data_IF_264387831518
#
_entry.id   IF_264387831518
#
_cell.length_a   1.000
_cell.length_b   1.000
_cell.length_c   1.000
_cell.angle_alpha   90.00
_cell.angle_beta   90.00
_cell.angle_gamma   90.00
#
_symmetry.space_group_name_H-M   'P 1'
#
loop_
_entity.id
_entity.type
_entity.pdbx_description
1 polymer ?
#
# COMPACT_ATOMS: atom_id res chain seq x y z
N UNK A 1 -5.70 -27.72 -28.12
CA UNK A 1 -5.20 -26.78 -27.44
C UNK A 1 -4.00 -27.07 -26.69
N UNK A 2 -2.36 -26.41 -27.45
CA UNK A 2 -1.37 -26.23 -27.34
C UNK A 2 -0.53 -26.13 -25.65
N UNK A 3 -0.22 -27.57 -25.06
CA UNK A 3 0.06 -27.33 -23.83
C UNK A 3 1.78 -26.84 -23.72
N UNK A 4 2.61 -26.31 -24.93
CA UNK A 4 3.50 -25.67 -24.49
C UNK A 4 3.89 -24.80 -24.62
N UNK A 5 2.53 -23.57 -24.75
CA UNK A 5 2.80 -22.14 -24.68
C UNK A 5 2.63 -22.11 -23.08
N UNK A 6 1.91 -22.82 -22.39
CA UNK A 6 1.35 -22.95 -21.14
C UNK A 6 2.60 -22.71 -20.16
N UNK A 7 3.84 -23.28 -20.55
CA UNK A 7 4.64 -24.22 -19.49
C UNK A 7 5.75 -22.36 -20.41
N UNK A 8 5.81 -21.93 -21.34
CA UNK A 8 6.51 -20.60 -21.47
C UNK A 8 6.13 -19.73 -20.38
N UNK A 9 5.21 -19.21 -20.02
CA UNK A 9 4.86 -18.13 -19.28
C UNK A 9 4.85 -18.47 -17.57
N UNK A 10 5.39 -19.85 -16.82
CA UNK A 10 5.03 -20.26 -16.04
C UNK A 10 6.52 -20.60 -15.70
N UNK A 11 8.24 -20.24 -16.74
CA UNK A 11 9.23 -20.83 -16.25
C UNK A 11 9.98 -19.36 -16.19
N UNK A 12 9.33 -18.06 -17.10
CA UNK A 12 10.27 -16.77 -16.67
C UNK A 12 10.03 -16.01 -15.34
N UNK A 13 9.17 -16.23 -14.77
CA UNK A 13 8.87 -15.88 -13.02
C UNK A 13 10.02 -16.44 -12.46
N UNK A 14 10.37 -17.32 -12.24
CA UNK A 14 11.36 -17.95 -11.43
C UNK A 14 12.39 -17.72 -10.76
N UNK A 15 12.96 -16.74 -11.74
CA UNK A 15 14.41 -16.23 -11.75
C UNK A 15 14.15 -14.19 -10.58
N UNK A 16 13.62 -14.60 -9.29
CA UNK A 16 13.13 -13.39 -8.70
C UNK A 16 14.08 -13.91 -7.56
N UNK A 17 15.06 -13.47 -7.67
CA UNK A 17 15.83 -13.50 -6.41
C UNK A 17 15.04 -12.34 -5.37
N UNK A 18 14.56 -13.34 -4.00
CA UNK A 18 13.63 -12.32 -3.58
C UNK A 18 14.73 -11.32 -2.76
N UNK A 19 13.92 -10.02 -2.95
CA UNK A 19 15.19 -8.94 -2.48
C UNK A 19 15.24 -9.03 -1.12
N UNK A 20 16.71 -8.73 -0.69
CA UNK A 20 17.30 -9.19 0.30
C UNK A 20 17.27 -7.34 0.91
N UNK A 21 16.66 -7.42 2.44
CA UNK A 21 16.52 -6.91 2.94
C UNK A 21 17.76 -6.56 3.92
N UNK A 22 18.08 -5.54 4.38
CA UNK A 22 19.76 -5.62 5.62
C UNK A 22 18.81 -6.24 6.91
N UNK A 23 19.99 -7.25 7.34
CA UNK A 23 19.15 -7.91 8.44
C UNK A 23 19.00 -7.33 9.60
N UNK A 24 20.24 -5.88 9.56
CA UNK A 24 19.79 -4.86 11.30
C UNK A 24 18.70 -4.25 10.63
N UNK A 25 17.68 -3.97 9.95
CA UNK A 25 16.44 -3.49 9.62
C UNK A 25 15.52 -3.88 10.75
N UNK A 26 15.02 -3.53 11.64
CA UNK A 26 13.40 -4.49 12.20
C UNK A 26 12.38 -3.40 11.83
N UNK A 27 12.18 -2.58 12.17
CA UNK A 27 11.19 -1.41 11.49
C UNK A 27 11.12 -0.90 10.42
N UNK A 28 9.99 -0.29 10.11
CA UNK A 28 9.86 0.10 8.42
C UNK A 28 8.69 0.82 8.74
N UNK A 29 8.53 2.50 8.36
CA UNK A 29 7.57 3.27 8.05
C UNK A 29 7.56 3.62 6.63
N UNK A 30 5.84 3.30 6.11
CA UNK A 30 5.23 3.30 4.92
C UNK A 30 5.11 4.81 4.67
N UNK A 31 5.11 5.69 4.11
CA UNK A 31 4.33 7.34 4.33
C UNK A 31 3.86 7.46 2.86
N UNK A 32 2.71 7.38 2.90
CA UNK A 32 1.81 7.79 1.47
C UNK A 32 1.08 8.59 1.97
N UNK A 33 0.22 9.18 0.81
CA UNK A 33 -0.25 10.45 0.70
C UNK A 33 -1.88 10.35 1.16
N UNK A 34 -1.96 9.41 0.26
CA UNK A 34 -3.85 8.60 -0.15
C UNK A 34 -3.86 7.00 -0.07
N UNK A 35 -5.02 6.56 0.36
CA UNK A 35 -5.09 5.16 0.48
C UNK A 35 -4.96 4.00 -1.11
N UNK A 36 -4.08 4.02 -1.63
CA UNK A 36 -3.95 2.97 -2.35
C UNK A 36 -2.22 3.22 -3.10
N UNK A 37 -1.80 4.36 -3.01
CA UNK A 37 -0.51 4.17 -3.41
C UNK A 37 0.69 3.06 -2.56
N UNK A 38 0.52 2.47 -1.34
CA UNK A 38 1.13 1.90 -0.51
C UNK A 38 1.39 0.62 -0.96
N UNK A 39 0.08 0.17 -1.84
CA UNK A 39 -0.10 -1.31 -2.68
C UNK A 39 0.67 -1.15 -3.88
N UNK A 40 0.37 -0.02 -4.56
CA UNK A 40 0.88 0.83 -5.97
C UNK A 40 2.78 0.70 -6.11
N UNK A 41 2.78 1.42 -5.23
CA UNK A 41 4.32 1.39 -5.20
C UNK A 41 4.85 0.35 -4.49
N UNK A 42 4.87 0.02 -3.56
CA UNK A 42 5.28 -0.83 -2.50
C UNK A 42 4.67 -2.59 -1.90
N UNK A 43 3.41 -2.51 -2.60
CA UNK A 43 2.56 -3.85 -1.86
C UNK A 43 3.67 -5.16 -1.71
N UNK A 44 4.31 -5.17 -2.62
CA UNK A 44 5.31 -6.24 -2.87
C UNK A 44 6.78 -6.42 -1.32
N UNK A 45 6.72 -5.10 -1.40
CA UNK A 45 7.93 -4.87 -0.51
C UNK A 45 6.92 -4.99 0.58
N UNK A 46 6.32 -4.53 1.11
CA UNK A 46 5.69 -4.28 2.18
C UNK A 46 4.89 -5.64 2.75
N UNK A 47 4.60 -6.78 1.99
CA UNK A 47 4.63 -7.94 2.15
C UNK A 47 5.58 -8.48 2.58
N UNK A 48 6.52 -8.52 1.78
CA UNK A 48 7.77 -9.14 2.12
C UNK A 48 8.65 -8.93 3.33
N UNK A 49 8.28 -7.75 3.44
CA UNK A 49 8.62 -7.50 4.91
C UNK A 49 8.55 -8.36 6.10
N UNK A 50 7.09 -8.52 5.76
CA UNK A 50 6.18 -9.39 7.37
C UNK A 50 7.06 -11.04 7.00
N UNK A 51 7.51 -11.31 5.91
CA UNK A 51 8.11 -12.98 6.05
C UNK A 51 9.76 -12.58 6.56
N UNK A 52 10.03 -11.77 6.68
CA UNK A 52 11.51 -11.18 7.47
C UNK A 52 10.90 -10.93 8.99
N UNK A 53 10.55 -10.63 9.85
CA UNK A 53 9.98 -10.32 11.06
C UNK A 53 9.68 -8.70 11.30
N UNK A 54 9.83 -7.78 10.16
CA UNK A 54 10.04 -6.57 10.46
C UNK A 54 8.43 -6.20 11.02
N UNK A 55 8.79 -5.50 11.87
CA UNK A 55 7.52 -4.08 12.00
C UNK A 55 7.38 -2.93 11.05
N UNK A 56 6.13 -3.52 10.43
CA UNK A 56 5.79 -2.34 9.43
C UNK A 56 4.70 -1.13 9.94
N UNK A 57 5.12 -0.23 9.75
CA UNK A 57 3.78 1.09 10.36
C UNK A 57 3.36 1.63 8.65
N UNK A 58 1.80 1.85 8.69
CA UNK A 58 1.72 2.67 7.58
C UNK A 58 0.99 3.90 7.73
N UNK A 59 1.68 4.94 7.55
CA UNK A 59 1.07 6.20 7.92
C UNK A 59 0.85 6.81 6.24
N UNK A 60 -0.58 7.01 6.80
CA UNK A 60 -1.30 7.79 5.12
C UNK A 60 -2.04 9.04 5.62
N UNK A 61 -2.02 10.03 5.03
CA UNK A 61 -2.22 11.54 5.12
C UNK A 61 -3.95 11.96 4.52
N UNK A 62 -4.22 11.54 3.80
CA UNK A 62 -5.77 11.54 3.17
C UNK A 62 -6.74 10.52 3.49
N UNK A 63 -7.95 10.92 3.59
CA UNK A 63 -8.85 9.89 2.77
C UNK A 63 -9.00 9.56 1.47
N UNK A 64 -8.17 9.89 0.59
CA UNK A 64 -8.13 10.36 -1.18
C UNK A 64 -9.75 10.48 -1.09
N UNK A 65 -10.41 11.47 -0.99
CA UNK A 65 -11.54 11.98 -1.43
C UNK A 65 -12.29 11.91 -2.88
N UNK A 66 -10.71 13.07 -3.30
CA UNK A 66 -10.84 13.41 -4.84
C UNK A 66 -10.28 12.02 -5.93
N UNK A 67 -9.89 11.18 -5.78
CA UNK A 67 -9.58 9.85 -5.77
C UNK A 67 -10.19 9.56 -7.25
N UNK A 68 -11.83 10.15 -8.39
CA UNK A 68 -12.26 9.66 -9.25
C UNK A 68 -12.36 11.57 -9.60
N UNK A 69 -13.00 10.95 -11.25
CA UNK A 69 -13.12 12.47 -11.46
C UNK A 69 -14.69 12.93 -11.34
N UNK A 70 -15.47 11.98 -10.48
CA UNK A 70 -16.98 12.60 -9.97
C UNK A 70 -17.16 11.99 -8.73
N UNK A 71 -15.72 12.41 -8.05
CA UNK A 71 -15.58 11.91 -6.30
C UNK A 71 -16.31 12.99 -5.73
N UNK A 72 -17.01 14.04 -6.42
CA UNK A 72 -17.81 15.11 -5.82
C UNK A 72 -19.12 14.35 -5.34
N UNK A 73 -19.84 13.32 -6.59
CA UNK A 73 -20.94 12.50 -6.10
C UNK A 73 -21.23 11.71 -5.29
N UNK A 74 -19.90 11.41 -4.71
CA UNK A 74 -19.74 9.77 -4.37
C UNK A 74 -19.36 10.42 -2.76
N UNK A 75 -20.67 10.80 -1.83
CA UNK A 75 -20.12 11.06 -0.49
C UNK A 75 -19.59 10.08 0.25
N UNK A 76 -19.50 9.03 0.05
CA UNK A 76 -18.91 8.04 1.01
C UNK A 76 -18.01 7.30 0.18
N UNK A 77 -17.19 8.33 -0.46
CA UNK A 77 -15.65 7.70 -1.28
C UNK A 77 -14.38 7.49 -0.02
N UNK A 78 -14.67 8.86 1.02
CA UNK A 78 -13.88 8.65 2.31
C UNK A 78 -13.66 7.31 3.32
N UNK A 79 -15.09 6.66 3.04
CA UNK A 79 -15.10 5.32 3.58
C UNK A 79 -15.13 4.44 3.26
N UNK A 80 -15.49 4.64 2.24
CA UNK A 80 -14.98 3.09 1.02
C UNK A 80 -13.47 3.05 1.22
N UNK A 81 -13.16 4.07 0.67
CA UNK A 81 -11.38 3.97 0.53
C UNK A 81 -10.73 3.79 2.30
N UNK A 82 -11.23 4.18 2.98
CA UNK A 82 -10.69 3.99 4.60
C UNK A 82 -10.73 2.54 4.77
N UNK A 83 -12.06 1.59 4.36
CA UNK A 83 -12.22 0.86 4.35
C UNK A 83 -11.55 -0.51 3.71
N UNK A 84 -11.16 0.12 1.99
CA UNK A 84 -10.07 -0.40 1.75
C UNK A 84 -8.55 -0.30 2.05
N UNK A 85 -8.37 0.57 2.64
CA UNK A 85 -6.64 0.75 3.04
C UNK A 85 -7.02 -0.46 4.26
N UNK A 86 -7.45 -0.13 5.18
CA UNK A 86 -7.86 -0.90 6.55
C UNK A 86 -7.71 -2.48 5.88
N UNK A 87 -8.17 -3.58 4.69
CA UNK A 87 -8.00 -4.14 3.80
C UNK A 87 -6.53 -4.76 3.66
N UNK A 88 -6.30 -3.73 2.98
CA UNK A 88 -4.83 -3.75 2.15
C UNK A 88 -3.41 -3.85 3.27
N UNK A 89 -3.87 -3.35 4.36
CA UNK A 89 -3.48 -3.10 5.64
C UNK A 89 -3.07 -4.35 6.42
N UNK A 90 -4.18 -5.56 6.36
CA UNK A 90 -4.44 -6.51 6.67
C UNK A 90 -3.93 -7.53 6.36
N UNK A 91 -3.62 -7.04 4.49
CA UNK A 91 -2.96 -8.37 3.85
C UNK A 91 -1.71 -8.18 3.44
N UNK A 92 -1.19 -6.70 4.06
CA UNK A 92 0.37 -6.55 3.70
C UNK A 92 0.86 -6.96 5.12
N UNK A 93 -0.06 -7.47 5.99
CA UNK A 93 0.44 -7.54 7.77
C UNK A 93 1.06 -6.46 8.38
N UNK A 94 0.26 -5.62 8.20
CA UNK A 94 1.10 -4.08 8.67
C UNK A 94 0.78 -4.28 9.89
N UNK A 95 1.74 -4.05 10.87
CA UNK A 95 1.50 -3.94 12.24
C UNK A 95 0.73 -2.45 13.02
N UNK A 96 1.30 -1.40 12.45
CA UNK A 96 0.40 -0.15 12.58
C UNK A 96 0.02 0.72 11.23
N UNK A 97 -1.42 0.92 11.69
CA UNK A 97 -1.76 2.06 10.47
C UNK A 97 -2.47 3.16 11.19
N UNK A 98 -1.79 4.19 10.76
CA UNK A 98 -2.11 5.51 11.09
C UNK A 98 -2.29 6.45 9.93
N UNK A 99 -3.75 6.70 9.64
CA UNK A 99 -4.57 7.02 8.72
C UNK A 99 -5.58 8.51 9.69
N UNK A 100 -4.75 8.98 8.62
CA UNK A 100 -5.41 11.07 9.16
C UNK A 100 -6.46 10.69 8.08
N UNK A 101 -6.70 12.47 8.34
CA UNK A 101 -8.36 13.25 7.33
C UNK A 101 -7.28 14.87 7.32
N UNK A 102 -6.54 14.33 6.52
CA UNK A 102 -6.18 16.12 6.24
C UNK A 102 -6.50 16.56 5.34
N UNK A 103 -7.20 15.63 4.39
CA UNK A 103 -8.08 16.61 3.30
C UNK A 103 -7.38 16.27 1.81
N UNK A 104 -7.62 15.42 0.90
CA UNK A 104 -7.01 15.42 -0.05
C UNK A 104 -7.07 16.46 -1.29
N UNK A 105 -5.25 16.75 -1.74
CA UNK A 105 -4.42 17.84 -2.22
C UNK A 105 -4.75 19.23 -1.57
N UNK A 106 -4.54 18.93 -0.30
CA UNK A 106 -4.81 19.88 0.77
C UNK A 106 -3.97 19.83 1.85
N UNK A 107 -3.07 18.61 1.83
CA UNK A 107 -1.82 18.39 2.76
C UNK A 107 -0.61 19.70 2.62
N UNK A 108 -0.68 20.58 1.93
CA UNK A 108 -0.04 21.87 1.93
C UNK A 108 0.02 22.64 3.05
N UNK A 109 -1.59 22.76 3.30
CA UNK A 109 -1.71 24.10 4.08
C UNK A 109 -1.82 23.30 5.74
N UNK A 110 -1.17 22.40 6.20
CA UNK A 110 -1.33 21.90 7.16
C UNK A 110 0.23 22.03 7.60
N UNK A 111 0.32 22.83 8.43
CA UNK A 111 1.63 23.48 9.14
C UNK A 111 1.27 22.36 10.29
N UNK A 112 2.60 21.82 10.59
CA UNK A 112 3.16 21.17 11.84
C UNK A 112 3.17 22.07 12.88
N UNK A 113 1.85 21.90 13.81
CA UNK A 113 1.58 22.42 15.28
C UNK A 113 2.38 21.45 16.24
#
# INVERSE_FOLDING_TARGET
>A
MDSSQERVYRGQWYNFSPMQLPSHIRKVLAVFPHPDDEVFVAGGLLHQCSTYDMQTTLAIFTKGERGTPDAHTVKELKKIRSHELKQNASLLHIKKLVHHDMGDGKLYKKNAT
#
